data_IF_333795232527
#
_entry.id   IF_333795232527
#
_cell.length_a   1.000
_cell.length_b   1.000
_cell.length_c   1.000
_cell.angle_alpha   90.00
_cell.angle_beta   90.00
_cell.angle_gamma   90.00
#
_symmetry.space_group_name_H-M   'P 1'
#
loop_
_entity.id
_entity.type
_entity.pdbx_description
1 polymer ?
#
# COMPACT_ATOMS: atom_id res chain seq x y z
N UNK A 1 0.41 11.81 -17.79
CA UNK A 1 -0.55 12.81 -17.03
C UNK A 1 0.29 12.98 -15.70
N UNK A 2 1.25 14.01 -15.98
CA UNK A 2 1.41 13.99 -14.33
C UNK A 2 0.74 14.12 -13.35
N UNK A 3 1.16 13.71 -11.81
CA UNK A 3 0.60 13.19 -10.70
C UNK A 3 -0.18 14.18 -10.38
N UNK A 4 0.46 16.29 -10.22
CA UNK A 4 0.02 17.27 -9.95
C UNK A 4 -1.15 17.54 -11.17
N UNK A 5 -1.24 17.12 -12.15
CA UNK A 5 -2.18 17.11 -13.35
C UNK A 5 -3.55 16.73 -13.22
N UNK A 6 -3.44 15.58 -12.79
CA UNK A 6 -4.29 14.52 -12.63
C UNK A 6 -5.04 14.94 -10.81
N UNK A 7 -4.62 15.73 -10.03
CA UNK A 7 -5.09 16.28 -8.92
C UNK A 7 -5.47 17.23 -9.20
N UNK A 8 -5.34 18.30 -9.94
CA UNK A 8 -5.96 19.41 -10.28
C UNK A 8 -6.93 19.39 -11.42
N UNK A 9 -6.73 18.72 -12.34
CA UNK A 9 -8.06 18.00 -12.93
C UNK A 9 -9.57 17.82 -12.21
N UNK A 10 -8.97 16.99 -10.97
CA UNK A 10 -10.06 16.22 -10.31
C UNK A 10 -10.81 18.08 -9.12
N UNK A 11 -9.96 18.66 -8.81
CA UNK A 11 -10.44 19.78 -8.20
C UNK A 11 -11.08 20.67 -9.37
N UNK A 12 -10.61 20.90 -9.95
CA UNK A 12 -11.62 21.48 -11.36
C UNK A 12 -12.85 20.79 -11.36
N UNK A 13 -12.71 20.10 -11.58
CA UNK A 13 -14.48 18.95 -11.86
C UNK A 13 -15.20 19.23 -10.14
N UNK A 14 -14.29 19.26 -9.21
CA UNK A 14 -15.02 19.40 -7.89
C UNK A 14 -15.69 21.42 -7.84
N UNK A 15 -15.17 22.18 -8.55
CA UNK A 15 -15.13 23.17 -8.74
C UNK A 15 -16.16 23.72 -9.42
N UNK A 16 -16.63 22.99 -10.38
CA UNK A 16 -17.63 23.09 -11.78
C UNK A 16 -19.05 23.98 -11.10
N UNK A 17 -19.63 24.80 -11.01
CA UNK A 17 -20.80 24.88 -10.40
C UNK A 17 -22.14 24.07 -10.74
N UNK A 18 -22.55 23.43 -10.06
CA UNK A 18 -23.63 22.46 -10.27
C UNK A 18 -23.07 21.25 -10.09
N UNK A 19 -21.79 20.95 -9.73
CA UNK A 19 -21.57 19.37 -9.42
C UNK A 19 -21.27 18.75 -8.33
N UNK A 20 -22.05 19.22 -7.76
CA UNK A 20 -23.35 18.82 -6.55
C UNK A 20 -24.37 18.27 -6.98
N UNK A 21 -25.01 18.58 -8.00
CA UNK A 21 -25.98 18.01 -8.62
C UNK A 21 -25.88 16.74 -9.22
N UNK A 22 -24.54 16.28 -9.95
CA UNK A 22 -23.74 15.53 -10.79
C UNK A 22 -23.48 14.41 -9.54
N UNK A 23 -23.94 14.00 -8.75
CA UNK A 23 -23.49 13.04 -8.06
C UNK A 23 -23.26 11.56 -8.14
N UNK A 24 -23.96 11.25 -9.35
CA UNK A 24 -23.41 9.62 -9.65
C UNK A 24 -21.66 10.04 -10.31
N UNK A 25 -21.72 11.32 -11.19
CA UNK A 25 -20.47 11.18 -11.65
C UNK A 25 -19.06 11.74 -10.95
N UNK A 26 -20.10 12.89 -9.87
CA UNK A 26 -19.18 13.24 -8.69
C UNK A 26 -18.43 11.77 -8.02
N UNK A 27 -19.33 11.23 -7.56
CA UNK A 27 -18.71 9.80 -7.31
C UNK A 27 -17.72 8.85 -8.33
N UNK A 28 -17.85 8.68 -9.39
CA UNK A 28 -17.24 8.11 -10.30
C UNK A 28 -15.87 8.83 -10.50
N UNK A 29 -15.87 9.95 -10.48
CA UNK A 29 -14.36 10.81 -10.35
C UNK A 29 -13.61 10.36 -9.20
N UNK A 30 -14.29 10.53 -7.74
CA UNK A 30 -13.66 10.13 -6.49
C UNK A 30 -12.96 8.67 -6.62
N UNK A 31 -14.01 8.28 -6.80
CA UNK A 31 -13.57 6.13 -7.47
C UNK A 31 -12.19 6.52 -8.02
N UNK A 32 -11.99 7.04 -9.14
CA UNK A 32 -11.00 7.21 -9.85
C UNK A 32 -9.91 7.99 -9.01
N UNK A 33 -10.08 8.77 -8.68
CA UNK A 33 -9.27 10.12 -7.88
C UNK A 33 -8.71 9.13 -6.93
N UNK A 34 -9.12 8.36 -5.84
CA UNK A 34 -8.71 7.39 -4.73
C UNK A 34 -7.80 6.35 -5.19
N UNK A 35 -8.31 5.77 -6.57
CA UNK A 35 -7.48 4.47 -6.95
C UNK A 35 -6.04 5.50 -7.43
N UNK A 36 -6.18 6.38 -8.36
CA UNK A 36 -4.75 7.63 -8.17
C UNK A 36 -4.22 7.51 -7.06
N UNK A 37 -4.11 8.29 -5.93
CA UNK A 37 -3.81 8.39 -4.52
C UNK A 37 -3.47 7.16 -3.90
N UNK A 38 -3.84 6.00 -3.73
CA UNK A 38 -3.28 4.72 -3.52
C UNK A 38 -2.17 4.77 -4.30
N UNK A 39 -2.08 4.44 -5.62
CA UNK A 39 -0.87 4.41 -6.46
C UNK A 39 0.13 4.67 -6.53
N UNK A 40 -0.35 6.14 -5.76
CA UNK A 40 0.46 7.25 -5.23
C UNK A 40 1.34 7.25 -3.53
N UNK A 41 0.87 6.43 -3.27
CA UNK A 41 1.32 6.04 -2.06
C UNK A 41 0.39 6.88 -0.85
N UNK A 42 -0.20 7.83 -1.06
CA UNK A 42 -1.19 8.74 -0.46
C UNK A 42 -2.26 7.96 0.36
N UNK A 43 -2.06 7.45 1.35
CA UNK A 43 -2.98 5.94 1.66
C UNK A 43 -4.31 6.86 2.44
N UNK A 44 -3.77 7.88 3.25
CA UNK A 44 -5.06 8.28 3.89
C UNK A 44 -5.96 9.54 2.96
N UNK A 45 -5.25 10.07 2.18
CA UNK A 45 -6.17 10.79 0.83
C UNK A 45 -7.05 9.82 0.21
N UNK A 46 -6.28 8.67 0.30
CA UNK A 46 -6.72 7.52 -0.91
C UNK A 46 -8.11 6.98 -0.14
N UNK A 47 -7.81 6.60 1.04
CA UNK A 47 -8.90 5.97 1.94
C UNK A 47 -10.09 7.11 2.18
N UNK A 48 -10.45 8.56 2.41
CA UNK A 48 -11.33 9.58 2.59
C UNK A 48 -11.69 9.19 1.23
N UNK A 49 -10.87 9.34 -0.03
CA UNK A 49 -11.88 9.61 -1.08
C UNK A 49 -12.72 8.72 -1.78
N UNK A 50 -11.94 7.83 -1.55
CA UNK A 50 -12.89 6.20 -1.52
C UNK A 50 -14.20 5.94 -0.43
N UNK A 51 -14.15 6.41 0.53
CA UNK A 51 -15.23 6.46 2.10
C UNK A 51 -16.13 7.63 1.13
N UNK A 52 -15.46 8.44 0.52
CA UNK A 52 -16.60 9.87 0.20
C UNK A 52 -17.55 9.40 -1.27
N UNK A 53 -16.83 8.80 -2.02
CA UNK A 53 -17.22 7.72 -3.30
C UNK A 53 -17.98 6.73 -2.72
N UNK A 54 -17.69 5.99 -1.81
CA UNK A 54 -18.87 4.95 -1.42
C UNK A 54 -20.36 5.68 -0.76
N UNK A 55 -20.14 6.46 0.26
CA UNK A 55 -20.98 7.17 0.94
C UNK A 55 -22.32 7.46 -0.47
N UNK A 56 -21.57 7.89 -1.39
CA UNK A 56 -22.35 8.50 -2.58
C UNK A 56 -23.43 7.51 -3.32
N UNK A 57 -22.33 6.51 -3.74
CA UNK A 57 -23.05 4.84 -4.76
C UNK A 57 -24.12 4.57 -3.61
N UNK A 58 -23.86 4.20 -2.12
CA UNK A 58 -24.66 3.52 -1.41
C UNK A 58 -26.05 4.40 -1.33
N UNK A 59 -25.74 5.92 -1.73
CA UNK A 59 -27.35 7.01 -1.63
C UNK A 59 -28.07 6.48 -2.93
N UNK A 60 -27.29 6.39 -3.55
CA UNK A 60 -28.13 5.84 -4.84
C UNK A 60 -28.41 4.25 -5.39
N UNK A 61 -27.94 3.28 -4.71
CA UNK A 61 -28.35 2.22 -4.64
C UNK A 61 -27.61 1.65 -5.75
N UNK A 62 -25.93 1.79 -6.14
CA UNK A 62 -25.71 1.91 -6.80
C UNK A 62 -24.29 0.52 -7.37
N UNK A 63 -25.09 -0.24 -6.43
CA UNK A 63 -24.64 -1.89 -5.84
C UNK A 63 -22.85 -2.21 -6.62
N UNK A 64 -23.04 -2.25 -7.62
CA UNK A 64 -21.56 -2.38 -8.65
C UNK A 64 -20.66 -1.30 -8.46
N UNK A 65 -20.91 0.09 -7.82
CA UNK A 65 -19.82 0.34 -7.26
C UNK A 65 -19.30 0.66 -6.18
N UNK A 66 -20.49 0.67 -5.15
CA UNK A 66 -20.33 0.09 -4.11
C UNK A 66 -19.41 -1.20 -3.64
N UNK A 67 -19.67 -2.22 -4.56
CA UNK A 67 -18.26 -2.84 -4.44
C UNK A 67 -17.05 -2.90 -5.17
N UNK A 68 -16.95 -2.03 -6.07
CA UNK A 68 -15.37 -1.55 -6.89
C UNK A 68 -15.43 -0.55 -5.52
N UNK A 69 -15.49 0.25 -4.80
CA UNK A 69 -15.28 1.37 -3.75
C UNK A 69 -14.71 0.32 -2.36
N UNK A 70 -15.34 -0.68 -1.74
CA UNK A 70 -14.84 -1.57 -0.80
C UNK A 70 -14.10 -2.28 -1.61
N UNK A 71 -13.54 -2.54 -2.66
CA UNK A 71 -12.26 -3.54 -3.51
C UNK A 71 -11.10 -2.64 -2.87
N UNK A 72 -11.76 -1.16 -3.35
CA UNK A 72 -10.27 -0.11 -3.58
C UNK A 72 -10.13 0.38 -1.77
N UNK A 73 -11.04 0.28 -0.97
CA UNK A 73 -10.77 0.56 0.18
C UNK A 73 -9.99 -1.03 0.84
N UNK A 74 -10.31 -1.73 0.42
CA UNK A 74 -9.66 -3.31 1.00
C UNK A 74 -8.01 -3.06 0.99
N UNK A 75 -8.02 -2.86 -0.90
CA UNK A 75 -7.33 -2.12 -1.36
C UNK A 75 -5.56 -1.49 -1.21
N UNK A 76 -6.43 0.15 -0.61
CA UNK A 76 -6.51 0.69 0.37
C UNK A 76 -5.85 0.05 1.95
N UNK A 77 -6.54 -0.46 2.12
CA UNK A 77 -5.86 -0.86 3.51
C UNK A 77 -4.65 -2.21 3.84
N UNK A 78 -4.75 -3.14 2.37
CA UNK A 78 -3.29 -3.80 2.31
C UNK A 78 -2.11 -2.73 2.38
N UNK A 79 -1.22 -3.16 3.80
CA UNK A 79 0.01 -2.19 4.02
C UNK A 79 1.04 -2.71 2.27
N UNK A 80 1.59 -1.09 2.33
CA UNK A 80 2.32 -1.31 1.21
C UNK A 80 3.60 -2.28 1.16
N UNK A 81 3.90 -2.79 2.35
CA UNK A 81 5.07 -3.77 2.28
C UNK A 81 4.27 -5.35 2.26
N UNK A 82 3.20 -5.65 1.42
CA UNK A 82 3.01 -6.97 1.20
C UNK A 82 3.13 -6.86 -0.20
N UNK A 83 4.11 -6.98 -0.80
CA UNK A 83 4.97 -7.22 -1.74
C UNK A 83 3.96 -9.27 -1.93
N UNK A 84 4.08 -9.58 -3.27
CA UNK A 84 3.55 -11.00 -3.41
C UNK A 84 4.49 -11.77 -2.15
N UNK A 85 3.88 -12.80 -1.63
CA UNK A 85 4.15 -13.12 -0.79
C UNK A 85 5.29 -14.50 -1.27
N UNK A 86 6.27 -14.54 -1.22
CA UNK A 86 7.18 -15.93 -1.69
C UNK A 86 6.77 -16.62 -0.89
N UNK A 87 7.36 -18.13 -0.92
CA UNK A 87 7.13 -19.58 -0.47
C UNK A 87 7.18 -19.53 0.66
N UNK A 88 8.14 -18.54 1.18
CA UNK A 88 8.31 -18.62 3.02
C UNK A 88 7.31 -17.19 3.92
N UNK A 89 6.37 -16.94 2.97
CA UNK A 89 5.69 -15.53 3.68
C UNK A 89 6.08 -14.73 3.55
N UNK A 90 7.35 -14.33 3.58
CA UNK A 90 8.09 -12.70 3.23
C UNK A 90 7.58 -11.84 2.01
N UNK A 91 8.01 -10.95 2.05
CA UNK A 91 7.60 -10.19 0.91
C UNK A 91 9.03 -10.11 -0.31
N UNK A 92 9.10 -9.21 -1.26
CA UNK A 92 10.64 -9.46 -2.04
C UNK A 92 11.40 -8.59 -1.09
N UNK A 93 11.21 -7.19 -0.55
CA UNK A 93 12.02 -6.70 0.25
C UNK A 93 12.55 -7.18 1.82
N UNK A 94 11.23 -7.60 2.69
CA UNK A 94 11.83 -8.32 3.43
C UNK A 94 12.80 -9.67 3.51
N UNK A 95 12.74 -10.39 2.24
CA UNK A 95 13.97 -11.63 1.55
C UNK A 95 15.04 -11.14 1.39
N UNK A 96 15.39 -10.26 0.47
CA UNK A 96 16.43 -8.98 0.30
C UNK A 96 16.79 -8.78 2.13
N UNK A 97 16.19 -8.34 2.91
CA UNK A 97 16.29 -7.76 4.38
C UNK A 97 17.08 -9.53 4.95
N UNK A 98 16.22 -10.51 4.66
CA UNK A 98 16.83 -11.62 5.32
C UNK A 98 17.71 -12.17 5.06
N UNK A 99 18.45 -12.09 3.68
CA UNK A 99 19.60 -12.54 2.93
C UNK A 99 20.63 -12.04 3.22
N UNK A 100 20.78 -10.74 3.36
CA UNK A 100 21.75 -9.75 3.78
C UNK A 100 22.01 -10.15 5.39
N UNK A 101 21.14 -10.08 5.93
CA UNK A 101 21.05 -10.07 7.39
C UNK A 101 21.94 -11.63 7.92
N UNK A 102 21.47 -13.02 6.74
CA UNK A 102 21.48 -14.19 7.23
C UNK A 102 23.03 -14.14 6.79
N UNK A 103 23.84 -13.54 5.64
CA UNK A 103 25.03 -13.72 5.60
C UNK A 103 26.07 -12.38 6.57
N UNK A 104 25.55 -12.60 7.79
CA UNK A 104 26.40 -11.76 9.18
C UNK A 104 26.39 -10.22 8.82
N UNK A 105 25.65 -9.31 7.99
CA UNK A 105 25.69 -8.10 8.06
C UNK A 105 24.76 -7.19 9.50
N UNK A 106 25.62 -6.28 10.36
CA UNK A 106 24.86 -5.59 10.77
C UNK A 106 23.94 -5.25 10.19
N UNK A 107 22.48 -4.56 11.28
CA UNK A 107 21.42 -3.59 10.36
C UNK A 107 22.09 -2.24 10.07
N UNK A 108 23.38 -1.83 10.10
CA UNK A 108 23.90 -0.48 9.88
C UNK A 108 24.45 -1.17 8.32
N UNK A 109 25.19 -1.97 8.69
CA UNK A 109 26.10 -2.69 7.37
C UNK A 109 24.67 -2.95 5.99
N UNK A 110 23.44 -3.72 6.24
CA UNK A 110 22.63 -3.84 5.63
C UNK A 110 21.28 -3.21 5.46
N UNK A 111 21.20 -1.96 5.77
CA UNK A 111 21.00 -0.80 5.65
C UNK A 111 21.65 0.16 4.22
N UNK A 112 23.15 0.35 4.97
CA UNK A 112 23.86 1.21 4.21
C UNK A 112 23.58 0.30 2.29
N UNK A 113 23.33 -1.26 2.23
CA UNK A 113 23.31 -2.05 0.81
C UNK A 113 22.16 -1.73 0.83
N UNK A 114 21.06 -1.74 1.20
CA UNK A 114 18.97 -0.87 0.73
C UNK A 114 18.74 0.05 0.57
N UNK A 115 19.71 1.08 0.87
CA UNK A 115 19.37 2.75 1.04
C UNK A 115 18.55 2.69 2.34
N UNK A 116 18.52 2.34 3.48
CA UNK A 116 17.68 2.25 4.83
C UNK A 116 18.22 2.30 6.11
N UNK A 117 17.56 2.88 6.95
CA UNK A 117 18.07 3.33 7.51
C UNK A 117 17.97 1.91 9.12
N UNK A 118 18.86 1.56 9.70
CA UNK A 118 19.28 0.23 10.90
C UNK A 118 18.25 0.81 11.08
N UNK A 119 17.45 1.48 12.15
CA UNK A 119 16.24 1.39 12.55
C UNK A 119 14.97 0.83 11.85
N UNK A 120 14.82 1.42 10.08
CA UNK A 120 14.13 0.18 9.44
C UNK A 120 13.98 -1.23 9.34
N UNK A 121 15.63 -1.05 9.11
CA UNK A 121 16.17 -3.12 9.30
C UNK A 121 15.69 -3.66 10.48
N UNK A 122 15.86 -3.10 11.30
CA UNK A 122 15.18 -3.81 12.65
C UNK A 122 13.55 -3.60 12.44
N UNK A 123 13.24 -2.78 12.47
CA UNK A 123 11.66 -3.20 11.93
C UNK A 123 11.03 -4.10 10.89
N UNK A 124 12.28 -4.65 10.03
CA UNK A 124 11.92 -5.36 9.11
C UNK A 124 11.86 -6.92 9.67
N UNK A 125 13.17 -6.89 10.75
CA UNK A 125 13.44 -8.03 11.26
C UNK A 125 12.78 -8.53 12.19
N UNK A 126 11.65 -7.75 12.95
CA UNK A 126 10.36 -7.64 13.92
C UNK A 126 9.96 -8.93 13.11
N UNK A 127 9.40 -7.93 11.95
CA UNK A 127 8.23 -8.86 11.53
C UNK A 127 8.76 -10.09 10.57
N UNK A 128 9.70 -10.34 10.17
CA UNK A 128 10.51 -11.81 9.34
C UNK A 128 10.58 -12.29 10.66
N UNK A 129 10.77 -12.58 11.64
CA UNK A 129 11.48 -13.21 12.46
C UNK A 129 9.89 -14.02 12.86
N UNK A 130 8.46 -13.49 13.29
CA UNK A 130 7.21 -14.48 13.29
C UNK A 130 6.85 -14.77 12.64
N UNK A 131 7.02 -14.79 11.00
CA UNK A 131 6.80 -15.47 9.95
C UNK A 131 7.57 -16.56 9.16
N UNK A 132 8.97 -16.38 9.67
CA UNK A 132 9.60 -18.01 9.61
C UNK A 132 9.70 -18.35 10.75
N UNK A 133 9.01 -18.27 11.69
CA UNK A 133 9.48 -19.05 13.20
C UNK A 133 10.75 -19.23 13.62
N UNK A 134 11.82 -18.16 13.38
CA UNK A 134 12.68 -17.98 13.87
C UNK A 134 12.82 -17.01 15.16
N UNK A 135 13.51 -17.28 15.96
CA UNK A 135 13.87 -16.36 17.25
C UNK A 135 15.12 -15.12 16.85
N UNK A 136 16.26 -15.70 16.53
CA UNK A 136 17.16 -15.48 16.26
C UNK A 136 17.51 -15.32 14.84
N UNK A 137 18.73 -13.83 14.52
CA UNK A 137 19.50 -13.78 13.65
C UNK A 137 20.46 -14.78 12.92
N UNK A 138 20.75 -15.70 13.32
CA UNK A 138 21.73 -16.83 13.57
C UNK A 138 20.29 -17.96 12.43
N UNK A 139 19.31 -18.36 12.99
CA UNK A 139 18.43 -19.32 12.58
C UNK A 139 17.99 -18.77 11.24
N UNK A 140 18.58 -17.27 11.00
CA UNK A 140 18.06 -16.85 9.37
C UNK A 140 18.41 -17.96 8.75
N UNK A 141 19.96 -18.32 8.56
CA UNK A 141 20.12 -18.96 7.30
C UNK A 141 19.80 -20.09 7.26
N UNK A 142 19.61 -20.90 8.48
CA UNK A 142 18.60 -22.22 7.82
C UNK A 142 17.05 -22.53 7.69
N UNK A 143 16.32 -21.38 7.81
CA UNK A 143 15.41 -21.08 7.14
C UNK A 143 15.00 -19.77 6.15
N UNK A 144 15.58 -19.60 5.43
CA UNK A 144 16.11 -19.18 3.80
C UNK A 144 15.99 -20.40 3.00
N UNK A 145 15.07 -20.59 1.73
CA UNK A 145 14.99 -21.54 0.88
C UNK A 145 16.72 -21.52 0.40
N UNK A 146 17.34 -22.72 -0.20
CA UNK A 146 18.47 -22.41 -0.39
C UNK A 146 18.11 -21.80 -2.23
N UNK A 147 19.35 -21.03 -2.76
CA UNK A 147 18.83 -20.78 -4.15
C UNK A 147 19.21 -21.76 -5.12
#
# INVERSE_FOLDING_TARGET
ADDAESDAAYAAACAVPGAGEWVFDMARLRLLHGTALRRRGRRAEAVETLHAALRAFQGLGAEPWVEQCRAGLREADRTPNAAPVQACGLTAQELRVARLVSTGLTNKEAGAALQLSPRTIGAHLYRIFPKLGVTSRAALAGALPES
#
